data_IF_132696005022
#
_entry.id   IF_132696005022
#
_cell.length_a   1.000
_cell.length_b   1.000
_cell.length_c   1.000
_cell.angle_alpha   90.00
_cell.angle_beta   90.00
_cell.angle_gamma   90.00
#
_symmetry.space_group_name_H-M   'P 1'
#
loop_
_entity.id
_entity.type
_entity.pdbx_description
1 polymer ?
#
# COMPACT_ATOMS: atom_id res chain seq x y z
N UNK A 1 35.18 -16.50 -23.19
CA UNK A 1 34.44 -17.68 -22.18
C UNK A 1 33.00 -17.48 -23.38
N UNK A 2 32.75 -17.93 -24.24
CA UNK A 2 31.92 -18.07 -25.47
C UNK A 2 30.33 -18.05 -24.88
N UNK A 3 30.07 -16.89 -25.07
CA UNK A 3 28.47 -16.34 -25.45
C UNK A 3 27.42 -17.19 -26.23
N UNK A 4 26.82 -18.19 -25.66
CA UNK A 4 25.73 -19.01 -26.33
C UNK A 4 24.79 -17.97 -27.07
N UNK A 5 25.04 -18.34 -28.11
CA UNK A 5 23.79 -17.92 -29.15
C UNK A 5 22.38 -17.96 -28.88
N UNK A 6 21.61 -16.87 -28.76
CA UNK A 6 20.44 -16.96 -28.75
C UNK A 6 19.43 -16.75 -29.72
N UNK A 7 18.97 -18.16 -29.55
CA UNK A 7 17.61 -18.76 -30.75
C UNK A 7 17.00 -17.55 -30.09
N UNK A 8 16.66 -16.29 -31.21
CA UNK A 8 15.21 -15.80 -30.73
C UNK A 8 13.91 -16.79 -31.01
N UNK A 9 13.69 -17.24 -29.68
CA UNK A 9 12.68 -17.99 -30.08
C UNK A 9 11.35 -17.08 -30.50
N UNK A 10 10.72 -17.47 -31.29
CA UNK A 10 9.71 -17.49 -31.97
C UNK A 10 8.50 -17.04 -31.01
N UNK A 11 7.98 -15.91 -30.29
CA UNK A 11 7.10 -15.79 -29.55
C UNK A 11 5.88 -16.58 -30.46
N UNK A 12 5.06 -16.93 -29.52
CA UNK A 12 3.65 -17.69 -30.07
C UNK A 12 2.68 -16.83 -30.31
N UNK A 13 2.93 -15.33 -30.54
CA UNK A 13 1.89 -14.16 -31.39
C UNK A 13 3.00 -13.73 -31.83
N UNK A 14 1.98 -12.71 -32.74
CA UNK A 14 2.82 -12.06 -34.00
C UNK A 14 3.80 -10.97 -33.24
N UNK A 15 4.76 -10.68 -33.09
CA UNK A 15 5.37 -9.58 -32.72
C UNK A 15 5.40 -8.38 -33.49
N UNK A 16 5.40 -8.05 -34.58
CA UNK A 16 5.15 -7.10 -35.57
C UNK A 16 3.85 -6.58 -35.47
N UNK A 17 2.56 -7.44 -34.76
CA UNK A 17 1.45 -6.69 -34.43
C UNK A 17 1.14 -6.02 -33.55
N UNK A 18 2.28 -6.13 -32.74
CA UNK A 18 2.55 -5.03 -31.56
C UNK A 18 3.58 -3.93 -31.75
N UNK A 19 3.73 -3.68 -32.78
CA UNK A 19 4.45 -2.69 -33.21
C UNK A 19 5.77 -2.82 -32.81
N UNK A 20 6.33 -3.72 -32.38
CA UNK A 20 7.59 -4.68 -32.48
C UNK A 20 8.43 -4.72 -33.55
N UNK A 21 9.17 -4.13 -35.22
CA UNK A 21 9.54 -4.75 -35.86
C UNK A 21 10.90 -5.39 -35.89
N UNK A 22 11.40 -6.16 -36.95
CA UNK A 22 12.69 -6.91 -36.70
C UNK A 22 13.50 -5.80 -36.85
N UNK A 23 13.72 -5.94 -35.86
CA UNK A 23 15.47 -5.26 -35.76
C UNK A 23 15.10 -4.36 -34.97
N UNK A 24 14.09 -3.90 -34.37
CA UNK A 24 13.82 -3.13 -33.17
C UNK A 24 14.42 -3.36 -31.51
N UNK A 25 14.73 -2.72 -30.95
CA UNK A 25 15.32 -3.16 -29.71
C UNK A 25 14.04 -3.85 -28.30
N UNK A 26 14.23 -5.30 -28.35
CA UNK A 26 12.78 -5.48 -27.23
C UNK A 26 13.59 -4.60 -25.96
N UNK A 27 12.52 -4.46 -25.09
CA UNK A 27 12.59 -3.86 -23.82
C UNK A 27 13.71 -4.55 -23.00
N UNK A 28 14.56 -4.34 -22.31
CA UNK A 28 15.56 -4.97 -21.27
C UNK A 28 14.84 -5.85 -20.53
N UNK A 29 15.28 -7.29 -20.06
CA UNK A 29 15.17 -8.26 -19.51
C UNK A 29 15.51 -7.35 -18.07
N UNK A 30 14.18 -7.51 -17.33
CA UNK A 30 14.52 -7.43 -15.66
C UNK A 30 14.76 -8.14 -14.94
N UNK A 31 16.41 -7.99 -14.27
CA UNK A 31 16.90 -8.80 -13.56
C UNK A 31 16.16 -8.99 -12.55
N UNK A 32 16.13 -8.17 -11.52
CA UNK A 32 15.53 -8.03 -10.16
C UNK A 32 13.89 -7.27 -10.31
N UNK A 33 12.94 -7.90 -9.32
CA UNK A 33 11.86 -7.34 -9.13
C UNK A 33 11.81 -6.13 -8.78
N UNK A 34 10.69 -4.99 -9.40
CA UNK A 34 11.06 -3.53 -8.41
C UNK A 34 10.81 -3.25 -7.54
N UNK A 35 11.30 -2.35 -6.45
CA UNK A 35 11.09 -2.68 -5.10
C UNK A 35 9.83 -2.24 -4.73
N UNK A 36 9.59 -2.59 -3.04
CA UNK A 36 8.02 -2.34 -2.52
C UNK A 36 7.45 -0.90 -2.56
N UNK A 37 8.78 -0.21 -2.52
CA UNK A 37 8.51 1.51 -2.15
C UNK A 37 9.75 1.90 -3.37
N UNK A 38 9.09 2.54 -4.38
CA UNK A 38 10.00 3.16 -5.35
C UNK A 38 10.25 5.14 -4.93
N UNK A 39 11.43 5.34 -5.43
CA UNK A 39 11.71 6.22 -4.94
C UNK A 39 10.84 7.41 -4.88
N UNK A 40 10.27 8.22 -4.50
CA UNK A 40 9.38 9.66 -4.91
C UNK A 40 10.59 10.85 -5.42
N UNK A 41 10.00 11.43 -6.48
CA UNK A 41 10.25 12.94 -6.90
C UNK A 41 10.11 13.87 -5.98
N UNK A 42 8.73 13.70 -5.45
CA UNK A 42 8.42 15.05 -4.76
C UNK A 42 8.27 14.22 -3.28
N UNK A 43 8.45 15.46 -2.25
CA UNK A 43 7.77 15.08 -0.88
C UNK A 43 6.84 15.56 -0.64
N UNK A 44 6.07 14.73 0.37
CA UNK A 44 4.71 15.77 0.64
C UNK A 44 4.78 17.14 1.17
N UNK A 45 4.30 18.18 1.71
CA UNK A 45 3.80 18.86 1.70
C UNK A 45 4.12 19.47 3.12
N UNK A 46 5.09 19.98 4.60
CA UNK A 46 4.81 20.23 5.72
C UNK A 46 3.67 20.40 6.05
N UNK A 47 2.86 20.15 7.29
CA UNK A 47 1.81 20.65 8.14
C UNK A 47 1.76 21.59 8.54
N UNK A 48 0.86 22.52 8.06
CA UNK A 48 0.24 23.77 8.52
C UNK A 48 0.60 24.11 9.62
N UNK A 49 1.44 24.68 10.40
CA UNK A 49 1.39 25.34 11.63
C UNK A 49 0.81 26.49 12.15
N UNK A 50 0.63 26.97 13.37
CA UNK A 50 -0.05 27.77 14.08
C UNK A 50 -1.04 27.65 15.08
N UNK A 51 -1.20 28.47 15.69
CA UNK A 51 -2.07 28.80 17.11
C UNK A 51 -3.57 27.73 16.99
N UNK A 52 -4.13 28.42 15.90
CA UNK A 52 -5.39 27.85 15.29
C UNK A 52 -5.76 26.24 15.20
N UNK A 53 -4.41 25.97 14.39
CA UNK A 53 -4.30 25.05 14.17
C UNK A 53 -4.01 23.48 14.77
N UNK A 54 -2.68 24.27 16.25
CA UNK A 54 -2.55 23.13 17.41
C UNK A 54 -3.72 23.35 18.09
N UNK A 55 -4.66 24.03 18.40
CA UNK A 55 -5.78 23.90 19.11
C UNK A 55 -6.79 23.21 18.83
N UNK A 56 -7.08 23.28 17.03
CA UNK A 56 -7.84 22.31 17.09
C UNK A 56 -7.11 20.86 16.75
N UNK A 57 -6.05 20.31 16.60
CA UNK A 57 -5.31 19.47 16.81
C UNK A 57 -5.84 18.89 17.86
N UNK A 58 -5.46 19.52 19.43
CA UNK A 58 -5.53 18.88 20.47
C UNK A 58 -6.85 18.73 20.91
N UNK A 59 -7.78 19.65 20.30
CA UNK A 59 -9.34 19.53 20.26
C UNK A 59 -9.71 18.23 19.73
N UNK A 60 -9.49 18.01 18.67
CA UNK A 60 -9.81 16.79 17.77
C UNK A 60 -8.77 15.66 18.89
N UNK A 61 -7.98 15.49 19.35
CA UNK A 61 -7.46 14.19 20.27
C UNK A 61 -8.78 13.87 21.75
N UNK A 62 -9.35 15.39 22.05
CA UNK A 62 -10.06 15.33 22.96
C UNK A 62 -11.61 14.20 22.90
N UNK A 63 -12.25 14.81 21.77
CA UNK A 63 -12.98 14.59 21.12
C UNK A 63 -13.03 12.94 20.86
N UNK A 64 -11.71 12.56 20.60
CA UNK A 64 -11.74 11.12 20.49
C UNK A 64 -11.92 9.97 21.85
N UNK A 65 -11.42 10.67 23.11
CA UNK A 65 -11.96 10.17 24.45
C UNK A 65 -13.40 10.19 24.73
N UNK A 66 -13.64 12.08 24.56
CA UNK A 66 -15.08 12.39 25.19
C UNK A 66 -15.99 11.34 24.13
N UNK A 67 -15.80 11.15 23.05
CA UNK A 67 -17.09 10.14 22.04
C UNK A 67 -16.85 8.78 22.56
N UNK A 68 -16.25 7.79 23.44
CA UNK A 68 -16.13 6.68 24.11
C UNK A 68 -17.26 7.05 24.96
N UNK A 69 -17.25 7.52 25.59
CA UNK A 69 -18.03 7.97 26.78
C UNK A 69 -19.50 8.14 26.81
N UNK A 70 -19.33 8.75 25.20
CA UNK A 70 -21.27 8.86 24.61
C UNK A 70 -21.65 7.47 24.69
N UNK A 71 -23.14 7.65 25.39
CA UNK A 71 -24.46 6.02 24.94
C UNK A 71 -24.31 6.11 23.44
N UNK A 72 -23.98 6.73 22.64
CA UNK A 72 -23.85 6.38 21.01
C UNK A 72 -22.64 5.67 20.48
N UNK A 73 -21.36 5.76 21.28
CA UNK A 73 -20.74 4.58 21.49
C UNK A 73 -20.70 3.12 21.88
N UNK A 74 -21.53 2.26 20.56
CA UNK A 74 -21.75 1.19 20.62
C UNK A 74 -20.39 0.20 20.56
N UNK A 75 -20.17 -0.57 21.56
CA UNK A 75 -19.15 -1.21 21.60
C UNK A 75 -19.28 -2.99 21.19
N UNK A 76 -18.06 -3.61 20.14
CA UNK A 76 -18.47 -5.13 19.43
C UNK A 76 -18.80 -6.09 21.04
N UNK A 77 -20.10 -6.54 20.89
CA UNK A 77 -19.65 -7.94 21.47
C UNK A 77 -18.90 -8.30 22.12
N UNK A 78 -18.87 -8.65 23.40
CA UNK A 78 -17.91 -9.05 24.18
C UNK A 78 -17.83 -10.77 23.91
N UNK A 79 -16.70 -11.19 23.47
CA UNK A 79 -16.52 -13.00 23.23
C UNK A 79 -16.92 -13.60 24.12
N UNK A 80 -18.11 -14.60 24.12
CA UNK A 80 -18.73 -15.34 25.13
C UNK A 80 -17.15 -16.00 25.23
N UNK A 81 -17.45 -16.13 26.93
CA UNK A 81 -16.06 -16.96 27.96
C UNK A 81 -16.19 -18.25 28.33
N UNK A 82 -16.96 -18.83 26.85
CA UNK A 82 -16.97 -20.40 26.68
C UNK A 82 -16.10 -21.10 25.77
N UNK A 83 -15.46 -20.48 24.87
CA UNK A 83 -15.11 -20.71 23.59
C UNK A 83 -13.99 -19.81 22.55
N UNK A 84 -12.76 -20.32 22.65
CA UNK A 84 -11.66 -19.95 22.06
C UNK A 84 -11.99 -20.05 20.53
N UNK A 85 -12.24 -18.90 20.19
CA UNK A 85 -12.93 -18.91 18.63
C UNK A 85 -11.74 -18.64 17.86
N UNK A 86 -10.82 -19.63 17.61
CA UNK A 86 -9.50 -19.75 16.80
C UNK A 86 -10.10 -18.89 15.07
N UNK A 87 -9.99 -17.38 15.54
CA UNK A 87 -10.41 -16.69 14.39
C UNK A 87 -10.92 -15.35 15.07
N UNK A 88 -10.39 -15.11 15.57
CA UNK A 88 -9.67 -13.26 15.57
C UNK A 88 -9.31 -12.46 14.80
N UNK A 89 -9.69 -12.42 13.28
CA UNK A 89 -9.40 -11.21 12.37
C UNK A 89 -8.97 -10.07 13.49
N UNK A 90 -7.96 -9.99 14.06
CA UNK A 90 -7.99 -8.70 14.50
C UNK A 90 -8.51 -7.02 14.42
N UNK A 91 -9.26 -6.97 15.43
CA UNK A 91 -10.06 -5.63 14.97
C UNK A 91 -8.76 -4.62 14.75
N UNK A 92 -8.10 -4.37 13.64
CA UNK A 92 -7.00 -3.38 13.88
C UNK A 92 -7.35 -2.16 14.34
N UNK A 93 -7.00 -2.20 15.52
CA UNK A 93 -7.06 -0.73 16.61
C UNK A 93 -6.47 0.09 15.51
N UNK A 94 -7.38 1.16 14.67
CA UNK A 94 -7.00 2.16 13.72
C UNK A 94 -6.21 2.63 14.19
N UNK A 95 -4.66 3.01 13.80
CA UNK A 95 -3.50 3.21 13.97
C UNK A 95 -3.59 4.60 13.86
N UNK A 96 -3.47 5.25 15.53
CA UNK A 96 -3.36 6.58 15.84
C UNK A 96 -1.76 6.73 16.25
#
# INVERSE_FOLDING_TARGET
MAGCGRRRRMMNFNVDAVSINRGDSLPPSMQQPTPLFPVMEHKPLPLAGGEEVEYLLALKQEFRGAMRSLPFFIQPAAPHRGQRSQNTHSCVSLYL
#
